data_IF_233084339794
#
_entry.id   IF_233084339794
#
_cell.length_a   1.000
_cell.length_b   1.000
_cell.length_c   1.000
_cell.angle_alpha   90.00
_cell.angle_beta   90.00
_cell.angle_gamma   90.00
#
_symmetry.space_group_name_H-M   'P 1'
#
loop_
_entity.id
_entity.type
_entity.pdbx_description
1 polymer ?
#
# COMPACT_ATOMS: atom_id res chain seq x y z
N UNK A 1 -47.02 15.21 -60.18
CA UNK A 1 -47.01 14.87 -58.70
C UNK A 1 -46.06 14.62 -57.65
N UNK A 2 -46.47 15.26 -56.31
CA UNK A 2 -45.56 15.60 -55.38
C UNK A 2 -45.32 14.02 -54.88
N UNK A 3 -43.97 13.61 -54.32
CA UNK A 3 -43.63 12.62 -53.55
C UNK A 3 -44.66 12.58 -52.52
N UNK A 4 -44.57 10.70 -52.34
CA UNK A 4 -45.35 10.08 -51.06
C UNK A 4 -44.29 10.52 -49.37
N UNK A 5 -44.82 10.49 -48.16
CA UNK A 5 -43.77 10.56 -47.23
C UNK A 5 -42.75 9.42 -47.01
N UNK A 6 -41.49 9.79 -47.24
CA UNK A 6 -40.10 9.03 -47.18
C UNK A 6 -39.49 8.84 -48.63
N UNK A 7 -40.05 9.77 -49.59
CA UNK A 7 -39.62 9.73 -50.77
C UNK A 7 -38.38 10.66 -51.50
N UNK A 8 -37.32 10.24 -51.81
CA UNK A 8 -36.45 10.85 -52.30
C UNK A 8 -36.32 11.40 -53.96
N UNK A 9 -36.20 12.67 -54.55
CA UNK A 9 -36.41 12.33 -56.24
C UNK A 9 -34.76 11.98 -56.25
N UNK A 10 -34.68 11.17 -57.07
CA UNK A 10 -33.88 10.90 -58.19
C UNK A 10 -33.57 10.77 -59.48
N UNK A 11 -32.32 11.62 -59.75
CA UNK A 11 -32.69 11.21 -61.30
C UNK A 11 -31.44 10.05 -62.03
N UNK A 12 -32.16 9.24 -63.05
CA UNK A 12 -31.62 8.30 -63.89
C UNK A 12 -30.37 8.82 -64.55
N UNK A 13 -29.62 10.04 -64.67
CA UNK A 13 -28.50 10.18 -65.68
C UNK A 13 -28.81 10.58 -66.79
N UNK A 14 -29.94 10.12 -67.48
CA UNK A 14 -31.00 10.89 -68.85
C UNK A 14 -31.41 11.91 -68.46
N UNK A 15 -32.04 12.57 -67.09
CA UNK A 15 -32.89 13.71 -67.29
C UNK A 15 -33.86 13.54 -66.82
N UNK A 16 -34.35 12.49 -66.38
CA UNK A 16 -35.42 11.82 -66.18
C UNK A 16 -35.22 12.08 -64.09
N UNK A 17 -36.51 12.50 -63.71
CA UNK A 17 -36.45 12.44 -62.60
C UNK A 17 -37.53 11.73 -62.19
N UNK A 18 -37.59 10.72 -60.87
CA UNK A 18 -38.31 9.77 -60.11
C UNK A 18 -38.59 10.29 -58.60
N UNK A 19 -39.31 9.90 -58.31
CA UNK A 19 -39.34 9.65 -56.55
C UNK A 19 -39.42 8.14 -56.60
N UNK A 20 -38.25 8.03 -55.48
CA UNK A 20 -38.04 6.78 -54.99
C UNK A 20 -38.36 6.70 -53.77
N UNK A 21 -38.38 5.45 -52.92
CA UNK A 21 -38.99 5.19 -51.43
C UNK A 21 -36.93 5.87 -51.37
N UNK A 22 -36.95 6.46 -50.17
CA UNK A 22 -35.85 6.59 -49.18
C UNK A 22 -35.20 5.47 -48.77
N UNK A 23 -34.81 4.36 -49.66
CA UNK A 23 -34.11 3.81 -49.18
C UNK A 23 -32.50 4.03 -48.48
N UNK A 24 -32.87 4.86 -47.66
CA UNK A 24 -31.51 5.75 -47.11
C UNK A 24 -30.52 5.05 -47.04
N UNK A 25 -29.69 5.38 -48.30
CA UNK A 25 -27.96 5.18 -48.24
C UNK A 25 -26.98 6.10 -47.77
N UNK A 26 -28.43 6.86 -47.03
CA UNK A 26 -27.22 8.36 -46.32
C UNK A 26 -27.79 8.65 -44.40
N UNK A 27 -28.12 7.21 -44.03
CA UNK A 27 -28.53 7.52 -42.73
C UNK A 27 -29.32 6.18 -41.94
N UNK A 28 -28.52 5.07 -41.63
CA UNK A 28 -29.00 4.09 -40.87
C UNK A 28 -29.50 4.27 -39.55
N UNK A 29 -31.04 4.13 -39.70
CA UNK A 29 -31.95 4.47 -38.56
C UNK A 29 -32.09 3.61 -37.46
N UNK A 30 -30.74 2.29 -37.28
CA UNK A 30 -30.42 1.63 -36.50
C UNK A 30 -28.84 1.04 -36.87
N UNK A 31 -27.97 0.83 -35.11
CA UNK A 31 -27.16 0.50 -35.54
C UNK A 31 -26.73 -0.70 -36.49
N UNK A 32 -27.34 -1.49 -36.45
CA UNK A 32 -27.51 -2.72 -37.55
C UNK A 32 -27.31 -2.04 -38.90
N UNK A 33 -27.66 -0.96 -39.25
CA UNK A 33 -27.74 -0.50 -40.78
C UNK A 33 -26.69 0.05 -41.31
N UNK A 34 -25.49 0.79 -40.23
CA UNK A 34 -24.14 0.60 -40.45
C UNK A 34 -23.45 -0.34 -41.30
N UNK A 35 -22.33 0.20 -42.24
CA UNK A 35 -21.66 -1.06 -42.86
C UNK A 35 -20.41 -1.50 -42.06
N UNK A 36 -19.97 -1.06 -40.96
CA UNK A 36 -19.05 -1.55 -40.21
C UNK A 36 -19.43 -1.78 -38.28
N UNK A 37 -20.52 -1.73 -38.87
CA UNK A 37 -21.39 -2.06 -37.22
C UNK A 37 -22.16 -4.05 -36.97
N UNK A 38 -21.95 -4.08 -36.10
CA UNK A 38 -22.44 -5.87 -36.07
C UNK A 38 -23.15 -5.40 -34.20
N UNK A 39 -24.64 -6.18 -34.33
CA UNK A 39 -25.24 -6.55 -33.18
C UNK A 39 -25.71 -8.04 -33.17
N UNK A 40 -24.76 -8.63 -32.10
CA UNK A 40 -25.14 -10.05 -31.89
C UNK A 40 -25.21 -10.37 -30.60
N UNK A 41 -25.89 -11.41 -30.49
CA UNK A 41 -26.06 -11.81 -28.86
C UNK A 41 -26.08 -11.17 -27.69
N UNK A 42 -26.64 -9.93 -27.86
CA UNK A 42 -27.28 -8.58 -27.09
C UNK A 42 -25.62 -7.85 -27.12
N UNK A 43 -24.97 -7.68 -27.88
CA UNK A 43 -23.14 -7.11 -27.90
C UNK A 43 -23.40 -5.83 -28.96
N UNK A 44 -22.57 -5.13 -28.90
CA UNK A 44 -22.38 -3.95 -29.84
C UNK A 44 -20.96 -4.35 -30.47
N UNK A 45 -20.47 -4.42 -31.35
CA UNK A 45 -19.31 -3.93 -32.05
C UNK A 45 -19.59 -3.14 -33.46
N UNK A 46 -18.94 -1.92 -33.19
CA UNK A 46 -18.45 -0.62 -34.16
C UNK A 46 -17.12 -0.75 -34.31
N UNK A 47 -16.76 -0.23 -35.83
CA UNK A 47 -15.34 -0.26 -36.06
C UNK A 47 -14.84 -1.39 -36.18
N UNK A 48 -15.36 -2.55 -35.36
CA UNK A 48 -14.43 -4.26 -35.77
C UNK A 48 -16.04 -5.28 -36.03
N UNK A 49 -15.79 -6.22 -37.26
CA UNK A 49 -17.05 -7.08 -36.95
C UNK A 49 -15.87 -8.63 -36.71
N UNK A 50 -15.85 -9.12 -35.54
CA UNK A 50 -15.58 -10.55 -35.47
C UNK A 50 -16.71 -11.02 -35.83
N UNK A 51 -17.33 -11.49 -36.49
CA UNK A 51 -18.68 -11.78 -36.81
C UNK A 51 -18.13 -13.51 -37.29
N UNK A 52 -16.82 -13.83 -37.17
CA UNK A 52 -16.49 -15.80 -37.91
C UNK A 52 -15.83 -16.06 -36.41
N UNK A 53 -16.25 -15.30 -35.45
CA UNK A 53 -15.82 -15.66 -33.93
C UNK A 53 -16.80 -15.86 -32.42
N UNK A 54 -17.94 -15.24 -32.78
CA UNK A 54 -18.51 -14.10 -31.82
C UNK A 54 -20.27 -15.39 -31.73
N UNK A 55 -20.19 -15.77 -32.44
CA UNK A 55 -21.76 -17.18 -31.96
C UNK A 55 -22.11 -17.41 -30.35
N UNK A 56 -21.10 -17.65 -29.72
CA UNK A 56 -21.66 -18.01 -28.19
C UNK A 56 -21.30 -16.81 -27.57
N UNK A 57 -20.80 -15.46 -27.75
CA UNK A 57 -20.08 -14.37 -27.14
C UNK A 57 -21.66 -13.27 -27.10
N UNK A 58 -22.12 -13.02 -25.49
CA UNK A 58 -22.97 -12.22 -25.30
C UNK A 58 -22.39 -10.82 -24.25
N UNK A 59 -23.40 -10.25 -24.33
CA UNK A 59 -23.23 -8.44 -23.96
C UNK A 59 -22.21 -7.98 -23.83
N UNK A 60 -21.24 -7.63 -24.77
CA UNK A 60 -20.17 -7.40 -25.20
C UNK A 60 -20.13 -6.37 -25.42
N UNK A 61 -19.51 -4.96 -25.60
CA UNK A 61 -19.38 -3.49 -25.97
C UNK A 61 -18.00 -3.65 -26.24
N UNK A 62 -18.10 -3.18 -27.85
CA UNK A 62 -16.64 -2.86 -28.84
C UNK A 62 -17.06 -1.86 -29.69
N UNK A 63 -15.91 -0.40 -29.39
CA UNK A 63 -15.99 0.26 -30.11
C UNK A 63 -14.82 0.94 -30.61
N UNK A 64 -14.11 0.42 -32.11
CA UNK A 64 -12.88 0.74 -32.41
C UNK A 64 -12.51 -0.19 -33.28
N UNK A 65 -11.21 -0.04 -34.06
CA UNK A 65 -10.87 -1.13 -34.91
C UNK A 65 -9.73 -2.07 -34.51
N UNK A 66 -10.23 -2.86 -34.71
CA UNK A 66 -9.62 -4.54 -34.12
C UNK A 66 -9.83 -5.05 -32.66
N UNK A 67 -11.06 -3.97 -31.80
CA UNK A 67 -11.82 -4.26 -31.00
C UNK A 67 -12.16 -5.74 -30.41
N UNK A 68 -11.84 -6.43 -29.20
CA UNK A 68 -12.55 -7.80 -29.43
C UNK A 68 -12.68 -8.53 -30.21
N UNK A 69 -11.24 -9.05 -31.38
CA UNK A 69 -11.47 -9.17 -32.91
C UNK A 69 -11.27 -10.93 -32.84
N UNK A 70 -10.95 -11.31 -31.47
CA UNK A 70 -10.78 -12.56 -31.12
C UNK A 70 -11.63 -13.59 -30.73
N UNK A 71 -12.71 -12.48 -29.62
CA UNK A 71 -13.55 -13.05 -29.25
C UNK A 71 -14.58 -14.42 -29.30
N UNK A 72 -14.44 -15.21 -28.89
CA UNK A 72 -15.26 -17.00 -29.07
C UNK A 72 -16.67 -16.90 -28.07
N UNK A 73 -16.24 -16.93 -26.79
CA UNK A 73 -17.30 -17.48 -25.76
C UNK A 73 -16.98 -16.10 -24.77
N UNK A 74 -16.34 -15.46 -24.60
CA UNK A 74 -15.95 -14.02 -23.71
C UNK A 74 -17.64 -13.44 -23.16
N UNK A 75 -17.91 -12.80 -22.48
CA UNK A 75 -18.67 -12.74 -22.17
C UNK A 75 -18.72 -11.13 -21.50
N UNK A 76 -19.94 -10.40 -21.56
CA UNK A 76 -19.53 -9.19 -20.43
C UNK A 76 -18.66 -8.16 -20.73
N UNK A 77 -18.16 -8.33 -21.83
CA UNK A 77 -16.33 -7.17 -21.74
C UNK A 77 -17.08 -6.25 -22.30
N UNK A 78 -16.60 -4.85 -22.13
CA UNK A 78 -16.71 -3.32 -22.56
C UNK A 78 -15.07 -3.20 -23.11
N UNK A 79 -15.15 -2.50 -24.31
CA UNK A 79 -13.81 -2.62 -24.84
C UNK A 79 -13.72 -1.67 -25.63
N UNK A 80 -13.54 -0.38 -25.85
CA UNK A 80 -12.86 0.90 -26.19
C UNK A 80 -11.98 1.33 -26.48
N UNK A 81 -11.10 1.37 -27.81
CA UNK A 81 -10.42 1.69 -28.16
C UNK A 81 -9.70 1.11 -29.07
N UNK A 82 -8.75 1.36 -30.15
CA UNK A 82 -8.42 0.66 -30.95
C UNK A 82 -7.14 -0.67 -30.78
N UNK A 83 -7.68 -1.85 -30.54
CA UNK A 83 -6.93 -3.11 -30.24
C UNK A 83 -7.07 -3.26 -28.85
N UNK A 84 -8.06 -2.75 -28.04
CA UNK A 84 -8.36 -3.02 -26.95
C UNK A 84 -9.27 -4.52 -26.45
N UNK A 85 -8.78 -5.49 -25.60
CA UNK A 85 -8.99 -6.74 -25.82
C UNK A 85 -9.08 -7.35 -27.20
N UNK A 86 -7.97 -7.25 -28.19
CA UNK A 86 -7.99 -7.52 -29.46
C UNK A 86 -8.12 -9.16 -29.04
N UNK A 87 -6.82 -9.72 -28.97
CA UNK A 87 -7.31 -10.98 -28.34
C UNK A 87 -7.33 -11.82 -27.28
N UNK A 88 -8.41 -11.30 -26.53
CA UNK A 88 -9.56 -11.92 -25.87
C UNK A 88 -10.23 -12.80 -26.19
N UNK A 89 -10.37 -14.04 -26.03
CA UNK A 89 -11.20 -15.79 -26.46
C UNK A 89 -12.22 -15.84 -25.48
N UNK A 90 -11.95 -16.32 -24.56
CA UNK A 90 -13.24 -16.56 -23.94
C UNK A 90 -12.70 -15.57 -21.82
N UNK A 91 -12.01 -14.69 -22.15
CA UNK A 91 -11.92 -13.96 -20.99
C UNK A 91 -13.42 -13.27 -20.71
N UNK A 92 -14.45 -12.77 -19.34
CA UNK A 92 -15.24 -12.57 -19.46
C UNK A 92 -14.99 -11.04 -18.00
N UNK A 93 -16.10 -10.43 -17.90
CA UNK A 93 -16.15 -9.55 -17.29
C UNK A 93 -14.77 -8.45 -17.64
N UNK A 94 -14.04 -8.18 -18.42
CA UNK A 94 -13.32 -7.08 -18.27
C UNK A 94 -13.68 -5.78 -19.26
N UNK A 95 -13.22 -4.55 -18.60
CA UNK A 95 -13.06 -3.23 -19.36
C UNK A 95 -12.29 -3.24 -19.63
N UNK A 96 -11.90 -2.48 -21.04
CA UNK A 96 -10.58 -1.95 -21.57
C UNK A 96 -10.78 -0.64 -22.05
N UNK A 97 -10.63 0.39 -21.55
CA UNK A 97 -11.09 1.51 -21.98
C UNK A 97 -9.54 2.15 -22.51
N UNK A 98 -9.13 2.47 -23.56
CA UNK A 98 -7.98 2.99 -24.36
C UNK A 98 -7.25 2.19 -25.38
N UNK A 99 -6.46 2.75 -26.29
CA UNK A 99 -5.79 2.41 -27.14
C UNK A 99 -5.06 1.25 -26.58
N UNK A 100 -4.94 -0.36 -27.20
CA UNK A 100 -4.24 -1.41 -26.45
C UNK A 100 -4.94 -2.01 -24.89
N UNK A 101 -5.86 -1.16 -24.53
CA UNK A 101 -5.97 -1.54 -23.14
C UNK A 101 -6.45 -3.38 -23.06
N UNK A 102 -5.82 -4.03 -22.07
CA UNK A 102 -5.87 -5.60 -21.85
C UNK A 102 -5.53 -6.12 -23.37
N UNK A 103 -4.93 -5.55 -23.91
CA UNK A 103 -4.43 -5.77 -25.50
C UNK A 103 -4.59 -7.75 -25.50
N UNK A 104 -3.31 -8.71 -24.68
CA UNK A 104 -3.00 -9.90 -25.30
C UNK A 104 -3.84 -10.47 -24.29
N UNK A 105 -4.82 -10.02 -23.77
CA UNK A 105 -5.72 -11.10 -22.75
C UNK A 105 -6.11 -12.10 -23.76
N UNK A 106 -6.33 -13.32 -22.99
CA UNK A 106 -6.64 -14.26 -23.62
C UNK A 106 -8.00 -15.22 -22.70
N UNK A 107 -8.10 -15.38 -21.69
CA UNK A 107 -8.62 -16.00 -20.99
C UNK A 107 -8.89 -15.51 -19.54
N UNK A 108 -8.39 -14.56 -19.45
CA UNK A 108 -8.16 -13.53 -17.73
C UNK A 108 -9.33 -12.62 -18.06
N UNK A 109 -10.12 -12.96 -16.79
CA UNK A 109 -11.06 -12.52 -16.07
C UNK A 109 -11.53 -11.36 -15.35
N UNK A 110 -12.40 -10.34 -15.03
CA UNK A 110 -12.82 -9.76 -14.48
C UNK A 110 -11.28 -8.65 -14.02
N UNK A 111 -10.96 -8.35 -15.17
CA UNK A 111 -10.07 -7.01 -15.36
C UNK A 111 -10.38 -5.84 -15.94
N UNK A 112 -9.82 -5.02 -15.19
CA UNK A 112 -10.11 -3.54 -15.29
C UNK A 112 -8.92 -2.50 -15.64
N UNK A 113 -9.27 -1.99 -16.89
CA UNK A 113 -8.16 -1.15 -17.55
C UNK A 113 -8.55 -0.50 -18.17
N UNK A 114 -8.03 1.07 -17.64
CA UNK A 114 -8.40 2.49 -17.87
C UNK A 114 -7.24 3.28 -18.19
N UNK A 115 -6.65 3.61 -19.83
CA UNK A 115 -5.53 4.01 -20.17
C UNK A 115 -4.91 3.82 -21.12
N UNK A 116 -4.42 4.31 -22.07
CA UNK A 116 -3.43 3.10 -23.23
C UNK A 116 -2.06 2.28 -22.86
N UNK A 117 -2.41 1.36 -23.37
CA UNK A 117 -1.60 0.01 -22.63
C UNK A 117 -1.57 -0.06 -21.56
N UNK A 118 -2.49 0.25 -20.42
CA UNK A 118 -2.72 -0.49 -19.71
C UNK A 118 -2.94 -2.08 -19.69
N UNK A 119 -2.27 -2.86 -18.81
CA UNK A 119 -2.57 -4.29 -18.88
C UNK A 119 -1.97 -5.09 -20.26
N UNK A 120 -1.24 -4.16 -20.73
CA UNK A 120 -1.30 -4.87 -22.47
C UNK A 120 -0.54 -6.37 -22.62
N UNK A 121 0.30 -6.68 -21.80
CA UNK A 121 0.57 -8.07 -22.05
C UNK A 121 -0.31 -8.90 -21.13
N UNK A 122 -1.36 -8.70 -20.35
CA UNK A 122 -2.01 -9.30 -19.68
C UNK A 122 -2.61 -10.96 -20.41
N UNK A 123 -2.07 -11.89 -20.04
CA UNK A 123 -2.95 -12.97 -21.06
C UNK A 123 -3.76 -13.82 -19.80
N UNK A 124 -3.68 -14.15 -18.56
CA UNK A 124 -4.51 -14.93 -17.95
C UNK A 124 -4.81 -14.26 -16.27
N UNK A 125 -4.07 -13.39 -16.09
CA UNK A 125 -4.35 -12.69 -15.05
C UNK A 125 -5.75 -12.22 -14.87
N UNK A 126 -6.50 -12.10 -13.78
CA UNK A 126 -7.56 -12.15 -13.28
C UNK A 126 -7.69 -11.22 -11.90
N UNK A 127 -8.37 -10.33 -12.07
CA UNK A 127 -9.16 -9.46 -10.93
C UNK A 127 -8.39 -7.93 -10.80
N UNK A 128 -7.60 -7.90 -11.94
CA UNK A 128 -6.39 -6.81 -11.90
C UNK A 128 -7.35 -5.56 -12.22
N UNK A 129 -7.17 -4.21 -11.79
CA UNK A 129 -7.50 -2.72 -11.59
C UNK A 129 -6.16 -2.16 -12.18
N UNK A 130 -6.22 -1.50 -13.46
CA UNK A 130 -5.35 -0.69 -13.79
C UNK A 130 -5.38 0.93 -14.25
N UNK A 131 -5.25 1.88 -13.67
CA UNK A 131 -5.90 2.94 -14.04
C UNK A 131 -4.50 3.93 -14.54
N UNK A 132 -4.37 4.37 -15.67
CA UNK A 132 -3.28 5.24 -16.19
C UNK A 132 -2.22 4.80 -17.64
N UNK A 133 -1.64 5.25 -18.09
CA UNK A 133 -0.92 4.87 -19.42
C UNK A 133 -0.12 3.94 -19.04
N UNK A 134 -0.14 2.78 -19.38
CA UNK A 134 1.30 1.78 -19.47
C UNK A 134 0.92 1.41 -17.87
N UNK A 135 0.02 1.48 -17.20
CA UNK A 135 -0.54 0.50 -15.66
C UNK A 135 -0.42 -0.82 -16.08
N UNK A 136 0.38 -1.66 -15.29
CA UNK A 136 0.05 -3.00 -15.20
C UNK A 136 0.65 -3.27 -16.41
N UNK A 137 1.49 -2.84 -17.27
CA UNK A 137 2.29 -2.95 -18.76
C UNK A 137 2.44 -4.36 -19.18
N UNK A 138 3.47 -4.89 -18.23
CA UNK A 138 3.83 -6.19 -18.16
C UNK A 138 3.50 -7.42 -17.90
N UNK A 139 2.66 -7.06 -16.79
CA UNK A 139 1.83 -8.20 -15.91
C UNK A 139 1.19 -9.30 -17.24
N UNK A 140 1.70 -10.87 -16.82
CA UNK A 140 1.36 -11.70 -17.91
C UNK A 140 0.34 -12.59 -17.13
N UNK A 141 0.72 -12.87 -15.89
CA UNK A 141 -0.59 -13.68 -14.91
C UNK A 141 -0.51 -13.54 -13.96
N UNK A 142 0.13 -11.87 -13.49
CA UNK A 142 -0.48 -11.78 -12.03
C UNK A 142 -1.43 -11.30 -12.15
N UNK A 143 -2.24 -11.55 -10.98
CA UNK A 143 -3.79 -11.56 -10.30
C UNK A 143 -4.03 -10.40 -9.36
N UNK A 144 -4.96 -9.98 -8.84
CA UNK A 144 -5.70 -8.90 -8.20
C UNK A 144 -4.22 -7.97 -7.52
N UNK A 145 -4.16 -6.97 -8.76
CA UNK A 145 -3.14 -6.27 -8.86
C UNK A 145 -3.89 -4.79 -8.93
N UNK A 146 -3.82 -4.01 -8.15
CA UNK A 146 -4.20 -2.46 -8.06
C UNK A 146 -3.73 -1.22 -8.62
N UNK A 147 -2.86 -0.73 -9.80
CA UNK A 147 -2.48 0.24 -10.09
C UNK A 147 -3.39 1.58 -10.73
N UNK A 148 -2.71 2.42 -10.07
CA UNK A 148 -3.50 3.81 -10.20
C UNK A 148 -2.39 5.10 -10.51
N UNK A 149 -2.20 5.40 -11.81
CA UNK A 149 -1.23 5.95 -12.22
C UNK A 149 -0.54 5.79 -13.10
N UNK A 150 0.51 6.43 -13.89
CA UNK A 150 1.54 6.86 -14.89
C UNK A 150 2.48 5.87 -14.87
N UNK A 151 2.71 4.61 -15.59
CA UNK A 151 3.59 3.53 -15.21
C UNK A 151 3.58 2.90 -13.69
N UNK A 152 2.52 2.87 -13.13
CA UNK A 152 2.46 2.37 -11.99
C UNK A 152 2.50 0.67 -12.30
N UNK A 153 3.32 0.07 -11.52
CA UNK A 153 3.59 -1.74 -11.54
C UNK A 153 3.83 -1.40 -13.13
N UNK A 154 4.43 -1.12 -13.20
CA UNK A 154 4.94 -1.03 -14.75
C UNK A 154 5.47 -2.40 -15.55
N UNK A 155 6.66 -3.09 -14.14
CA UNK A 155 7.52 -4.31 -14.77
C UNK A 155 6.76 -5.53 -13.78
N UNK A 156 5.42 -5.49 -13.82
CA UNK A 156 5.24 -6.47 -12.52
C UNK A 156 4.90 -7.89 -13.93
N UNK A 157 5.05 -8.91 -13.74
CA UNK A 157 5.09 -9.99 -14.33
C UNK A 157 3.98 -10.59 -13.87
N UNK A 158 4.24 -11.76 -13.10
CA UNK A 158 4.25 -12.67 -12.28
C UNK A 158 3.23 -12.09 -10.53
N UNK A 159 3.69 -11.01 -10.51
CA UNK A 159 3.39 -10.39 -9.37
C UNK A 159 1.93 -10.73 -8.61
N UNK A 160 1.52 -10.81 -6.90
CA UNK A 160 0.16 -10.61 -7.35
C UNK A 160 -0.48 -9.72 -6.04
N UNK A 161 -1.32 -9.55 -5.75
CA UNK A 161 -1.98 -8.72 -4.68
C UNK A 161 -1.52 -7.43 -4.20
N UNK A 162 -0.06 -6.43 -5.24
CA UNK A 162 0.09 -5.72 -5.48
C UNK A 162 -0.79 -4.25 -5.59
N UNK A 163 -0.85 -3.03 -4.37
CA UNK A 163 -1.64 -2.07 -4.56
C UNK A 163 -0.50 -0.53 -4.68
N UNK A 164 -0.53 -0.61 -6.06
CA UNK A 164 0.33 1.01 -6.11
C UNK A 164 -0.40 2.04 -6.79
N UNK A 165 -0.32 3.34 -5.96
CA UNK A 165 -1.00 4.69 -6.17
C UNK A 165 0.11 5.46 -6.31
N UNK A 166 0.23 6.06 -7.43
CA UNK A 166 0.92 7.24 -7.67
C UNK A 166 2.04 6.96 -9.25
N UNK A 167 2.24 8.21 -9.97
CA UNK A 167 3.39 7.85 -10.29
C UNK A 167 4.45 6.97 -10.40
N UNK A 168 4.65 6.04 -11.17
CA UNK A 168 5.55 5.26 -11.39
C UNK A 168 5.99 4.54 -10.46
N UNK A 169 4.81 4.31 -9.00
CA UNK A 169 5.10 3.29 -7.93
C UNK A 169 5.16 1.95 -8.38
N UNK A 170 5.92 1.88 -7.74
CA UNK A 170 6.06 0.00 -7.74
C UNK A 170 6.72 -0.48 -9.08
N UNK A 171 7.37 0.53 -9.79
CA UNK A 171 7.85 0.13 -11.16
C UNK A 171 8.81 -0.66 -11.42
N UNK A 172 9.70 -0.80 -10.35
CA UNK A 172 10.91 -1.82 -10.29
C UNK A 172 10.16 -2.92 -9.47
N UNK A 173 9.04 -3.68 -9.42
CA UNK A 173 8.32 -4.63 -9.08
C UNK A 173 8.05 -5.75 -9.90
N UNK A 174 8.66 -6.74 -10.18
CA UNK A 174 8.41 -7.85 -11.15
C UNK A 174 7.23 -9.38 -10.67
N UNK A 175 7.71 -9.60 -9.99
CA UNK A 175 7.33 -11.36 -9.11
C UNK A 175 6.65 -11.33 -7.44
N UNK A 176 7.39 -10.21 -6.82
CA UNK A 176 6.80 -9.50 -5.29
C UNK A 176 5.14 -9.65 -5.34
N UNK A 177 4.87 -9.80 -4.16
CA UNK A 177 3.32 -10.10 -4.16
C UNK A 177 2.76 -9.19 -2.62
N UNK A 178 1.94 -8.75 -2.18
CA UNK A 178 1.11 -8.33 -1.39
C UNK A 178 1.80 -6.86 -0.61
N UNK A 179 2.50 -6.07 -1.32
CA UNK A 179 3.00 -5.04 -1.66
C UNK A 179 1.93 -3.60 -1.11
N UNK A 180 1.86 -2.37 -0.39
CA UNK A 180 1.02 -1.08 -0.21
C UNK A 180 2.02 -0.13 -0.82
N UNK A 181 2.33 0.39 -1.80
CA UNK A 181 3.37 1.76 -2.71
C UNK A 181 2.19 2.80 -2.60
N UNK A 182 2.47 3.56 -1.99
CA UNK A 182 1.35 4.78 -1.99
C UNK A 182 2.26 6.10 -2.42
N UNK A 183 2.90 6.37 -3.67
CA UNK A 183 3.34 7.93 -3.31
C UNK A 183 4.23 8.12 -4.87
N UNK A 184 4.35 8.67 -5.42
CA UNK A 184 5.24 9.36 -6.87
C UNK A 184 6.68 8.28 -6.35
N UNK A 185 7.11 7.64 -7.23
CA UNK A 185 7.92 7.02 -7.53
C UNK A 185 8.45 6.28 -6.09
N UNK A 186 7.37 5.61 -5.51
CA UNK A 186 7.41 5.01 -4.34
C UNK A 186 7.57 3.28 -4.81
N UNK A 187 9.11 2.90 -4.05
CA UNK A 187 9.31 1.16 -4.45
C UNK A 187 9.54 0.19 -3.51
N UNK A 188 9.65 -0.51 -3.25
CA UNK A 188 9.92 -1.87 -2.73
C UNK A 188 10.90 -2.29 -1.89
N UNK A 189 12.02 -2.72 -1.62
CA UNK A 189 12.78 -2.60 -1.63
C UNK A 189 14.01 -3.61 -2.84
N UNK A 190 13.22 -4.56 -3.21
CA UNK A 190 13.49 -5.37 -4.76
C UNK A 190 12.55 -5.98 -5.37
N UNK A 191 12.79 -6.23 -6.17
CA UNK A 191 12.00 -6.63 -7.53
C UNK A 191 10.67 -7.76 -7.02
N UNK A 192 11.24 -8.10 -6.24
CA UNK A 192 10.65 -9.49 -5.84
C UNK A 192 10.05 -9.70 -4.24
N UNK A 193 10.15 -8.04 -3.70
CA UNK A 193 9.87 -7.87 -2.78
C UNK A 193 8.11 -8.14 -2.10
N UNK A 194 8.14 -8.68 -1.15
CA UNK A 194 6.72 -9.14 -0.97
C UNK A 194 6.78 -8.42 0.97
N UNK A 195 4.97 -8.65 0.85
CA UNK A 195 4.50 -8.09 2.19
C UNK A 195 5.05 -6.51 2.73
N UNK A 196 5.35 -5.90 1.62
CA UNK A 196 5.79 -4.29 2.09
C UNK A 196 4.52 -3.25 2.20
N UNK A 197 5.01 -2.66 2.98
CA UNK A 197 3.92 -0.88 3.33
C UNK A 197 4.92 0.18 2.70
N UNK A 198 5.14 0.64 2.10
CA UNK A 198 5.80 1.97 1.67
C UNK A 198 4.76 3.18 1.33
N UNK A 199 5.33 3.71 2.33
CA UNK A 199 3.76 5.35 1.79
C UNK A 199 5.23 6.54 1.78
N UNK A 200 5.01 7.27 1.03
CA UNK A 200 5.83 8.45 0.64
C UNK A 200 6.25 8.54 -0.60
N UNK A 201 6.42 9.84 -1.21
CA UNK A 201 7.33 10.43 -2.05
C UNK A 201 8.76 9.74 -2.39
N UNK A 202 8.73 8.80 -3.51
CA UNK A 202 10.68 8.40 -3.77
C UNK A 202 10.62 7.56 -1.88
N UNK A 203 9.90 7.10 -1.20
CA UNK A 203 9.91 6.22 -0.22
C UNK A 203 10.43 4.55 -0.87
N UNK A 204 11.90 3.93 -0.22
CA UNK A 204 11.76 2.60 -1.09
C UNK A 204 11.58 1.75 0.06
N UNK A 205 11.28 0.58 0.39
CA UNK A 205 11.15 -0.86 1.42
C UNK A 205 12.60 -0.91 1.76
N UNK A 206 12.43 -1.22 3.01
CA UNK A 206 13.70 -1.81 3.25
C UNK A 206 13.80 -3.55 4.07
N UNK A 207 12.84 -4.16 3.43
CA UNK A 207 13.30 -5.28 3.43
C UNK A 207 11.33 -6.26 3.28
N UNK A 208 11.04 -7.52 3.24
CA UNK A 208 10.15 -7.89 3.36
C UNK A 208 9.66 -7.88 4.77
N UNK A 209 8.11 -7.82 5.12
CA UNK A 209 7.29 -7.62 5.83
C UNK A 209 7.99 -6.50 6.62
N UNK A 210 8.01 -5.51 6.37
CA UNK A 210 8.21 -4.11 6.80
C UNK A 210 7.39 -3.07 6.02
N UNK A 211 7.17 -2.18 7.06
CA UNK A 211 6.71 -1.19 6.43
C UNK A 211 7.49 0.12 7.06
N UNK A 212 7.36 1.06 6.03
CA UNK A 212 7.77 2.27 5.59
C UNK A 212 7.06 3.64 5.67
N UNK A 213 7.32 4.06 6.17
CA UNK A 213 6.44 5.67 6.15
C UNK A 213 7.09 6.60 6.23
N UNK A 214 7.08 7.39 4.97
CA UNK A 214 8.05 8.43 4.46
C UNK A 214 9.91 8.41 3.84
N UNK A 215 9.89 9.25 3.72
CA UNK A 215 11.43 8.98 2.83
C UNK A 215 12.26 9.59 3.31
N UNK A 216 13.47 10.07 2.89
CA UNK A 216 14.72 10.09 4.03
C UNK A 216 14.83 11.68 4.42
N UNK A 217 13.53 12.53 3.64
CA UNK A 217 13.69 14.54 4.33
C UNK A 217 12.43 14.33 4.97
N UNK A 218 11.65 13.23 5.47
CA UNK A 218 10.38 13.24 6.21
C UNK A 218 10.92 12.84 7.74
N UNK A 219 9.70 14.69 8.13
CA UNK A 219 10.67 15.31 9.58
C UNK A 219 9.96 14.63 11.04
N UNK A 220 8.97 14.32 10.44
CA UNK A 220 7.39 14.09 11.38
C UNK A 220 6.79 12.67 10.99
N UNK A 221 5.76 12.14 12.00
CA UNK A 221 4.49 11.78 12.26
C UNK A 221 3.89 11.89 12.74
N UNK A 222 2.88 12.72 12.53
CA UNK A 222 2.15 13.42 13.51
C UNK A 222 0.47 12.68 13.52
N UNK A 223 0.24 12.36 14.72
CA UNK A 223 -1.70 12.18 14.70
C UNK A 223 -2.29 13.49 14.51
N UNK A 224 -3.46 13.14 13.97
CA UNK A 224 -4.29 14.23 13.72
C UNK A 224 -4.89 15.39 14.92
N UNK A 225 -4.68 15.05 16.08
CA UNK A 225 -4.97 15.89 17.40
C UNK A 225 -3.82 15.58 17.93
N UNK A 226 -3.75 15.89 19.06
CA UNK A 226 -2.90 15.97 20.16
C UNK A 226 -3.53 15.68 21.37
N UNK A 227 -3.06 14.30 21.95
CA UNK A 227 -3.81 13.66 23.25
C UNK A 227 -4.03 13.04 23.05
N UNK A 228 -4.84 12.49 21.44
CA UNK A 228 -6.14 11.36 21.46
C UNK A 228 -5.42 10.21 20.85
N UNK A 229 -3.85 10.12 19.99
CA UNK A 229 -3.71 8.49 19.38
C UNK A 229 -3.09 8.10 19.90
N UNK A 230 -3.10 6.79 20.43
CA UNK A 230 -2.14 5.57 20.99
C UNK A 230 -1.12 5.21 19.89
N UNK A 231 -0.14 5.01 19.95
CA UNK A 231 0.49 3.86 19.29
C UNK A 231 0.85 2.25 19.75
N UNK A 232 -0.59 1.70 19.85
CA UNK A 232 -0.94 0.22 19.86
C UNK A 232 -2.09 0.63 21.06
N UNK A 233 -1.99 -0.77 21.44
CA UNK A 233 -3.17 -0.81 22.60
C UNK A 233 -3.13 -1.57 23.57
N UNK A 234 -3.83 -1.62 24.43
CA UNK A 234 -4.08 -3.45 25.92
C UNK A 234 -3.58 -4.50 24.88
N UNK A 235 -4.29 -4.80 23.80
CA UNK A 235 -4.91 -5.69 23.08
C UNK A 235 -3.94 -6.05 22.13
N UNK A 236 -3.00 -5.23 21.21
CA UNK A 236 -2.17 -4.84 20.09
C UNK A 236 -0.94 -4.23 20.88
N UNK A 237 -0.22 -4.79 21.21
CA UNK A 237 1.26 -4.04 21.69
C UNK A 237 2.63 -4.14 20.61
N UNK A 238 3.23 -2.74 20.60
CA UNK A 238 4.35 -3.14 20.02
C UNK A 238 5.69 -4.10 20.89
N UNK A 239 6.17 -5.07 20.07
CA UNK A 239 7.60 -5.69 20.77
C UNK A 239 8.81 -5.29 21.52
N UNK A 240 9.03 -4.06 20.41
CA UNK A 240 10.32 -3.32 20.60
C UNK A 240 9.74 -1.60 20.24
N UNK A 241 10.81 -0.81 20.96
CA UNK A 241 10.29 0.62 20.81
C UNK A 241 12.04 1.10 20.41
N UNK A 242 12.64 1.58 19.31
CA UNK A 242 13.69 1.48 18.75
C UNK A 242 13.98 3.05 18.92
N UNK A 243 14.65 4.07 19.21
CA UNK A 243 14.76 5.35 18.84
C UNK A 243 16.59 5.95 19.13
N UNK A 244 16.92 6.09 17.82
CA UNK A 244 18.20 6.60 17.50
C UNK A 244 18.82 8.08 17.99
N UNK A 245 17.74 8.61 18.85
CA UNK A 245 17.78 10.21 19.45
C UNK A 245 17.00 10.45 20.75
N UNK A 246 16.74 11.31 21.29
CA UNK A 246 16.42 11.14 22.47
C UNK A 246 14.67 11.06 22.19
N UNK A 247 13.76 9.96 23.07
CA UNK A 247 12.49 9.78 23.50
C UNK A 247 12.25 11.19 24.72
N UNK A 248 10.64 12.02 24.40
CA UNK A 248 10.06 12.69 25.02
C UNK A 248 9.29 12.07 25.60
N UNK A 249 9.23 11.36 27.04
CA UNK A 249 7.95 10.96 27.55
C UNK A 249 7.85 11.59 28.90
N UNK A 250 6.48 12.34 28.76
CA UNK A 250 5.88 12.91 30.21
C UNK A 250 5.88 11.56 31.11
N UNK A 251 5.16 9.92 30.93
CA UNK A 251 5.39 9.08 32.48
C UNK A 251 5.82 7.90 31.90
N UNK A 252 6.14 6.93 32.24
CA UNK A 252 6.79 5.66 32.10
C UNK A 252 5.69 4.53 32.32
N UNK A 253 4.69 4.05 31.69
CA UNK A 253 3.76 2.67 32.70
C UNK A 253 4.63 1.34 32.99
N UNK A 254 4.29 0.42 34.38
CA UNK A 254 4.36 -0.78 34.40
C UNK A 254 3.25 -1.26 34.62
N UNK A 255 3.16 -2.08 33.22
CA UNK A 255 1.18 -2.90 34.15
C UNK A 255 0.35 -1.63 34.00
N UNK A 256 -0.23 -1.47 35.12
CA UNK A 256 -1.31 -0.87 35.21
C UNK A 256 -1.01 0.58 35.77
N UNK A 257 0.39 0.67 36.56
CA UNK A 257 1.00 1.58 37.00
C UNK A 257 1.28 2.58 36.18
N UNK A 258 0.85 4.04 36.37
CA UNK A 258 1.52 5.19 35.45
C UNK A 258 2.62 6.01 36.45
N UNK A 259 3.76 5.96 35.86
CA UNK A 259 4.64 6.73 36.64
C UNK A 259 4.89 8.17 36.02
N UNK A 260 4.70 9.17 36.41
CA UNK A 260 5.27 10.52 36.25
C UNK A 260 7.07 10.51 36.17
N UNK A 261 7.56 10.90 35.12
CA UNK A 261 8.86 11.71 34.96
C UNK A 261 8.95 12.42 35.22
N UNK A 262 10.20 13.27 36.22
CA UNK A 262 10.54 14.34 36.27
C UNK A 262 10.69 15.85 34.83
N UNK A 263 10.04 16.58 35.13
CA UNK A 263 10.08 17.57 34.30
C UNK A 263 11.51 18.56 34.38
N UNK A 264 12.58 17.74 35.01
CA UNK A 264 13.38 18.64 34.94
C UNK A 264 14.58 17.47 35.21
N UNK A 265 15.80 17.56 34.44
CA UNK A 265 16.99 16.65 34.76
C UNK A 265 17.89 16.60 36.22
N UNK A 266 17.80 15.91 36.30
CA UNK A 266 18.63 15.40 37.94
C UNK A 266 20.41 15.98 38.12
N UNK A 267 20.26 16.45 39.05
CA UNK A 267 21.84 16.63 39.89
C UNK A 267 22.65 15.92 39.23
N UNK A 268 24.24 16.18 39.22
CA UNK A 268 25.23 14.86 39.95
C UNK A 268 25.37 14.30 41.17
N UNK A 269 25.30 13.16 41.16
CA UNK A 269 24.95 11.85 42.35
C UNK A 269 23.67 11.97 42.58
N UNK A 270 22.85 11.86 41.79
CA UNK A 270 21.19 11.85 42.09
C UNK A 270 21.15 10.41 41.55
N UNK A 271 20.18 9.67 42.05
CA UNK A 271 18.89 9.03 41.19
C UNK A 271 17.48 9.23 41.09
N UNK A 272 17.38 8.61 40.22
CA UNK A 272 15.50 8.40 39.66
C UNK A 272 14.95 7.95 40.78
N UNK A 273 14.10 7.94 41.74
CA UNK A 273 13.58 7.11 42.76
C UNK A 273 11.96 6.87 42.61
N UNK A 274 10.84 5.90 43.17
CA UNK A 274 9.61 5.99 42.70
C UNK A 274 9.69 6.21 44.59
N UNK A 275 8.22 7.21 44.88
CA UNK A 275 7.29 7.20 45.97
C UNK A 275 6.51 5.71 46.32
N UNK A 276 6.37 5.17 45.51
CA UNK A 276 5.94 3.85 45.47
C UNK A 276 4.22 4.27 45.33
N UNK A 277 3.58 5.72 45.13
CA UNK A 277 2.87 5.86 44.64
C UNK A 277 2.31 6.57 42.79
N UNK A 278 3.24 6.27 42.10
CA UNK A 278 3.62 6.59 40.94
C UNK A 278 4.02 7.97 40.54
N UNK A 279 4.76 8.48 41.32
CA UNK A 279 5.70 9.54 41.31
C UNK A 279 7.58 9.12 41.17
N UNK A 280 8.13 9.72 40.26
CA UNK A 280 9.70 9.89 40.16
C UNK A 280 9.97 10.89 40.45
N UNK A 281 10.90 11.12 41.00
CA UNK A 281 11.74 11.75 41.32
C UNK A 281 13.61 12.09 41.73
N UNK A 282 14.34 13.05 41.26
CA UNK A 282 15.25 12.90 41.19
C UNK A 282 16.40 12.73 43.15
N UNK A 283 16.42 11.99 43.77
CA UNK A 283 16.98 11.98 45.13
C UNK A 283 18.11 12.08 45.08
N UNK A 284 18.60 12.67 46.23
CA UNK A 284 19.99 12.54 46.47
C UNK A 284 20.40 10.54 46.85
N UNK A 285 21.44 10.24 45.69
CA UNK A 285 21.92 9.34 45.95
C UNK A 285 22.59 8.72 47.56
N UNK A 286 21.84 9.16 48.00
CA UNK A 286 21.79 8.52 49.88
C UNK A 286 21.93 6.97 49.62
N UNK A 287 23.04 6.58 49.00
CA UNK A 287 23.46 5.22 48.56
C UNK A 287 23.65 4.86 50.20
N UNK A 288 23.26 3.69 50.74
CA UNK A 288 23.36 3.01 51.99
C UNK A 288 24.64 2.02 51.91
N UNK A 289 25.82 2.54 50.75
CA UNK A 289 26.62 2.36 50.90
C UNK A 289 27.45 3.13 51.63
N UNK A 290 28.11 2.65 52.99
CA UNK A 290 29.12 3.66 53.48
C UNK A 290 30.17 4.57 52.68
N UNK A 291 30.19 5.40 52.47
CA UNK A 291 31.39 5.89 51.58
C UNK A 291 33.29 5.83 52.31
N UNK A 292 32.42 5.36 53.33
CA UNK A 292 33.49 4.96 54.54
C UNK A 292 33.23 3.88 55.24
N UNK A 293 33.90 3.22 56.25
CA UNK A 293 33.83 1.99 57.24
C UNK A 293 32.75 2.69 58.33
N UNK A 294 32.80 3.76 58.60
CA UNK A 294 31.66 4.51 59.70
C UNK A 294 30.59 4.76 59.20
N UNK A 295 30.06 4.50 57.83
CA UNK A 295 28.75 4.39 57.34
C UNK A 295 28.26 3.30 57.32
N UNK A 296 29.01 1.85 57.49
CA UNK A 296 28.10 0.71 57.63
C UNK A 296 27.82 0.40 58.96
N UNK A 297 26.36 0.22 58.89
CA UNK A 297 25.24 -0.32 59.90
C UNK A 297 26.08 -1.40 61.31
N UNK A 298 26.91 -1.76 60.22
CA UNK A 298 27.70 -3.33 61.43
C UNK A 298 29.68 -2.82 61.38
N UNK A 299 29.98 -1.62 61.23
CA UNK A 299 31.09 -0.99 61.27
C UNK A 299 31.19 0.10 62.36
N UNK A 300 32.00 0.06 63.31
CA UNK A 300 32.41 0.96 64.45
C UNK A 300 34.14 0.84 64.45
N UNK A 301 34.17 2.59 64.26
CA UNK A 301 35.75 3.30 64.39
C UNK A 301 35.55 4.17 65.83
N UNK A 302 36.09 3.72 66.72
CA UNK A 302 36.51 4.09 67.82
C UNK A 302 37.82 4.28 68.03
N UNK A 303 38.42 5.29 68.98
CA UNK A 303 39.44 5.23 69.45
C UNK A 303 40.85 4.58 68.62
N UNK A 304 40.95 4.93 66.88
CA UNK A 304 41.53 4.74 66.48
C UNK A 304 41.39 3.07 65.51
N UNK A 305 40.71 2.53 66.48
CA UNK A 305 40.08 0.92 66.22
C UNK A 305 39.27 0.95 65.13
N UNK A 306 39.05 0.01 64.54
CA UNK A 306 37.91 -0.36 63.53
C UNK A 306 37.05 -1.85 63.48
N UNK A 307 36.03 -2.06 63.92
CA UNK A 307 35.26 -3.19 64.17
C UNK A 307 34.34 -3.54 63.15
N UNK A 308 34.46 -4.38 62.22
CA UNK A 308 33.08 -5.25 61.29
C UNK A 308 33.03 -6.27 61.76
N UNK A 309 31.31 -5.72 61.59
CA UNK A 309 30.31 -7.52 61.80
C UNK A 309 30.13 -7.75 63.64
N UNK A 310 30.74 -6.60 64.28
CA UNK A 310 30.42 -6.74 66.07
C UNK A 310 31.09 -5.32 66.43
N UNK A 311 30.00 -5.07 67.05
CA UNK A 311 29.88 -3.48 67.35
C UNK A 311 30.11 -3.86 69.31
N UNK A 312 31.70 -3.59 69.84
CA UNK A 312 31.53 -3.75 71.10
C UNK A 312 31.73 -2.63 71.81
N UNK A 313 30.23 -1.86 71.44
CA UNK A 313 30.65 -0.51 71.58
C UNK A 313 30.01 -0.33 73.73
N UNK A 314 29.90 -1.31 74.57
CA UNK A 314 30.04 -1.15 75.91
C UNK A 314 31.26 -1.40 76.47
N UNK A 315 32.20 -2.01 75.85
CA UNK A 315 33.76 -2.78 76.08
C UNK A 315 35.29 -1.46 75.88
N UNK A 316 35.19 -1.21 74.43
CA UNK A 316 36.56 -0.34 73.72
C UNK A 316 36.31 0.94 73.64
N UNK A 317 36.03 1.62 75.42
CA UNK A 317 36.36 3.34 75.57
C UNK A 317 37.61 3.40 75.41
N UNK A 318 38.32 2.58 76.16
CA UNK A 318 39.96 2.47 76.06
C UNK A 318 40.91 1.61 75.33
N UNK A 319 40.64 1.11 74.41
CA UNK A 319 41.55 -0.17 73.00
C UNK A 319 41.72 1.03 72.17
N UNK A 320 42.82 1.35 71.46
CA UNK A 320 43.63 1.93 70.79
C UNK A 320 43.85 0.81 69.87
N UNK A 321 44.33 0.95 68.18
CA UNK A 321 44.71 0.52 67.05
C UNK A 321 44.10 -1.06 67.09
N UNK A 322 42.87 -1.53 67.34
CA UNK A 322 42.63 -3.06 67.07
C UNK A 322 41.86 -3.07 65.86
N UNK A 323 41.58 -3.97 65.62
CA UNK A 323 41.09 -4.14 64.04
C UNK A 323 40.12 -5.83 64.23
N UNK A 324 39.26 -5.98 64.58
CA UNK A 324 38.55 -7.23 64.26
C UNK A 324 37.61 -7.32 63.34
N UNK A 325 37.17 -8.52 62.50
CA UNK A 325 36.43 -8.40 61.78
C UNK A 325 35.63 -9.36 61.72
N UNK A 326 34.70 -9.87 61.67
CA UNK A 326 33.72 -11.14 61.76
C UNK A 326 32.54 -10.93 62.88
N UNK A 327 31.56 -11.82 62.96
CA UNK A 327 30.80 -12.26 64.23
C UNK A 327 31.48 -12.81 65.20
N UNK A 328 30.79 -12.48 66.75
CA UNK A 328 31.20 -13.29 67.32
C UNK A 328 30.03 -14.53 67.96
#
# INVERSE_FOLDING_TARGET
TDGSANQVLKTDGSGTLSWTANSGSGGASSITGLSDALVEGNSIYLGNDPSASTDDAILNVAVGTTTLDEVTTGDYNTAVGASALSKNTTGSNNTGLGTGALNKTTTGEMNTAVGSYSLLDNTTGDHNTATGYQALYKSTTGSSNTATGYMSLLEVTTGVSNTAIGYRSGDVLTTGGSNVLVGDQTDPSAAAGTNQIVIGVGATGHGNNIAVIGNGTATAIHPHDDNEVDLGSSSYEYKNLYVDGTAYLDSVGFGTTKMALPTADGSANQVLKTDGSGTLSWTANSGSGASNVTGLSDALIESNSMYIGNDPSGTTSTAEYNLAVGTT
#
